data_IF_610804562744
#
_entry.id   IF_610804562744
#
_cell.length_a   1.000
_cell.length_b   1.000
_cell.length_c   1.000
_cell.angle_alpha   90.00
_cell.angle_beta   90.00
_cell.angle_gamma   90.00
#
_symmetry.space_group_name_H-M   'P 1'
#
loop_
_entity.id
_entity.type
_entity.pdbx_description
1 polymer ?
#
# COMPACT_ATOMS: atom_id res chain seq x y z
N UNK A 1 19.91 10.12 24.18
CA UNK A 1 17.61 10.73 24.11
C UNK A 1 17.54 9.43 23.35
N UNK A 2 16.14 9.01 23.50
CA UNK A 2 15.82 7.76 22.96
C UNK A 2 14.70 8.79 21.58
N UNK A 3 15.25 8.79 20.65
CA UNK A 3 14.52 9.44 19.27
C UNK A 3 13.15 8.23 19.18
N UNK A 4 12.01 8.90 19.80
CA UNK A 4 10.74 8.75 19.83
C UNK A 4 10.47 8.58 18.68
N UNK A 5 9.73 7.54 18.08
CA UNK A 5 9.10 6.86 16.89
C UNK A 5 7.90 8.01 16.64
N UNK A 6 7.65 8.75 15.59
CA UNK A 6 6.33 9.39 15.89
C UNK A 6 5.63 8.68 14.44
N UNK A 7 4.25 7.98 14.23
CA UNK A 7 3.51 7.75 13.05
C UNK A 7 2.16 8.36 13.17
N UNK A 8 2.06 8.87 11.68
CA UNK A 8 1.16 9.69 11.04
C UNK A 8 0.29 9.05 9.99
N UNK A 9 -1.05 8.74 9.93
CA UNK A 9 -1.55 8.19 9.57
C UNK A 9 -2.62 9.26 8.41
N UNK A 10 -2.93 9.27 7.33
CA UNK A 10 -3.98 9.89 6.31
C UNK A 10 -4.60 9.09 5.56
N UNK A 11 -6.17 9.48 5.33
CA UNK A 11 -7.39 8.18 5.13
C UNK A 11 -7.61 9.40 3.61
N UNK A 12 -7.85 8.79 2.26
CA UNK A 12 -8.33 9.09 1.58
C UNK A 12 -9.13 8.60 0.66
N UNK A 13 -9.95 8.38 0.17
CA UNK A 13 -11.20 8.20 -0.39
C UNK A 13 -10.85 8.45 -1.90
N UNK A 14 -10.64 7.55 -3.04
CA UNK A 14 -10.34 8.16 -4.58
C UNK A 14 -11.17 6.86 -5.27
N UNK A 15 -12.66 6.73 -5.85
CA UNK A 15 -13.30 6.47 -6.53
C UNK A 15 -13.88 5.47 -6.00
N UNK A 16 -14.32 5.37 -4.86
CA UNK A 16 -14.94 4.00 -4.44
C UNK A 16 -13.67 3.20 -4.07
N UNK A 17 -12.34 3.66 -4.21
CA UNK A 17 -11.08 3.03 -3.31
C UNK A 17 -10.81 4.19 -2.20
N UNK A 18 -10.72 3.06 -0.63
CA UNK A 18 -9.78 3.76 0.48
C UNK A 18 -8.76 3.71 0.58
N UNK A 19 -8.15 4.52 0.68
CA UNK A 19 -6.28 4.65 0.65
C UNK A 19 -5.93 4.92 2.14
N UNK A 20 -5.40 4.12 3.37
CA UNK A 20 -4.87 4.59 4.58
C UNK A 20 -3.41 4.99 4.47
N UNK A 21 -2.26 5.91 4.45
CA UNK A 21 -1.17 5.86 4.61
C UNK A 21 -0.59 6.28 5.95
N UNK A 22 -0.10 5.35 6.41
CA UNK A 22 0.86 5.85 7.86
C UNK A 22 1.87 5.67 7.36
N UNK A 23 2.75 7.16 7.33
CA UNK A 23 3.93 7.52 7.86
C UNK A 23 4.65 7.25 9.52
N UNK A 24 6.03 6.49 9.05
CA UNK A 24 6.41 6.55 10.33
C UNK A 24 7.79 6.89 10.42
N UNK A 25 7.87 8.04 11.18
CA UNK A 25 9.59 9.32 11.36
C UNK A 25 10.36 8.60 12.99
N UNK A 26 11.12 8.85 12.78
CA UNK A 26 12.55 8.92 13.59
C UNK A 26 13.35 9.91 13.32
N UNK A 27 12.95 11.34 14.52
CA UNK A 27 13.69 12.22 14.72
C UNK A 27 12.99 13.15 13.11
N UNK A 28 13.51 13.62 12.36
CA UNK A 28 12.97 14.66 11.05
C UNK A 28 13.11 13.41 9.82
N UNK A 29 13.28 12.22 9.92
CA UNK A 29 13.19 11.76 8.65
C UNK A 29 12.23 10.52 8.83
N UNK A 30 11.27 10.67 7.71
CA UNK A 30 10.71 9.54 7.50
C UNK A 30 11.41 8.48 7.15
N UNK A 31 11.21 7.12 7.97
CA UNK A 31 11.95 6.03 8.04
C UNK A 31 11.07 4.59 7.63
N UNK A 32 9.60 4.87 7.57
CA UNK A 32 8.75 3.81 7.13
C UNK A 32 7.77 4.15 6.30
N UNK A 33 7.51 4.06 5.62
CA UNK A 33 5.61 4.13 4.66
C UNK A 33 5.08 3.05 4.78
N UNK A 34 3.87 3.27 5.00
CA UNK A 34 2.87 1.99 5.01
C UNK A 34 1.33 2.51 3.99
N UNK A 35 1.19 1.75 3.36
CA UNK A 35 -0.09 2.29 2.07
C UNK A 35 -0.78 0.76 2.17
N UNK A 36 -2.45 1.40 2.28
CA UNK A 36 -3.07 -0.01 2.30
C UNK A 36 -4.08 0.70 1.77
N UNK A 37 -4.67 0.39 0.46
CA UNK A 37 -5.64 0.61 -0.21
C UNK A 37 -6.57 -0.46 -0.21
N UNK A 38 -8.12 -0.13 0.09
CA UNK A 38 -9.00 -1.00 -0.68
C UNK A 38 -9.62 -0.88 -1.74
N UNK A 39 -9.53 -1.52 -2.36
CA UNK A 39 -9.92 -1.40 -4.25
C UNK A 39 -11.44 -2.43 -4.16
N UNK A 40 -12.27 -1.91 -4.37
CA UNK A 40 -13.63 -2.86 -4.48
C UNK A 40 -13.43 -3.16 -6.14
N UNK A 41 -13.86 -4.26 -6.23
CA UNK A 41 -13.74 -5.31 -7.59
C UNK A 41 -14.14 -4.71 -8.44
N UNK A 42 -15.84 -4.00 -8.21
CA UNK A 42 -16.11 -2.69 -8.97
C UNK A 42 -15.71 -1.39 -9.52
N UNK A 43 -14.43 -1.44 -8.62
CA UNK A 43 -14.17 0.12 -9.04
C UNK A 43 -12.88 -0.16 -10.34
N UNK A 44 -11.78 -1.63 -9.80
CA UNK A 44 -10.92 -2.15 -11.23
C UNK A 44 -11.97 -3.00 -12.48
N UNK A 45 -13.19 -2.81 -12.62
CA UNK A 45 -14.18 -3.68 -13.38
C UNK A 45 -13.94 -5.13 -13.08
N UNK A 46 -13.24 -5.65 -12.25
CA UNK A 46 -13.43 -7.07 -12.00
C UNK A 46 -14.94 -7.48 -11.44
N UNK A 47 -15.67 -8.09 -12.03
CA UNK A 47 -16.73 -9.07 -10.61
C UNK A 47 -16.27 -9.82 -9.97
N UNK A 48 -15.38 -10.91 -10.23
CA UNK A 48 -14.66 -11.52 -9.45
C UNK A 48 -13.36 -11.39 -8.78
N UNK A 49 -12.92 -12.77 -7.82
CA UNK A 49 -11.46 -12.31 -7.35
C UNK A 49 -10.09 -12.38 -8.74
N UNK A 50 -10.64 -13.60 -8.95
CA UNK A 50 -10.00 -13.65 -10.04
C UNK A 50 -9.63 -12.91 -11.28
N UNK A 51 -10.41 -12.42 -11.83
CA UNK A 51 -10.70 -11.16 -12.78
C UNK A 51 -9.83 -9.96 -12.08
N UNK A 52 -10.08 -9.60 -11.02
CA UNK A 52 -9.32 -8.96 -10.13
C UNK A 52 -7.99 -8.77 -10.17
N UNK A 53 -7.56 -10.48 -9.81
CA UNK A 53 -6.10 -10.88 -9.39
C UNK A 53 -5.59 -10.54 -11.17
N UNK A 54 -6.19 -10.92 -11.98
CA UNK A 54 -5.55 -10.90 -13.25
C UNK A 54 -5.15 -9.20 -13.86
N UNK A 55 -5.82 -8.14 -13.21
CA UNK A 55 -5.75 -6.87 -13.30
C UNK A 55 -4.70 -6.27 -12.08
N UNK A 56 -4.56 -7.06 -10.69
CA UNK A 56 -3.98 -6.30 -9.60
C UNK A 56 -2.86 -6.78 -9.57
N UNK A 57 -2.32 -7.99 -9.96
CA UNK A 57 -1.04 -8.81 -9.83
C UNK A 57 0.18 -8.64 -10.97
N UNK A 58 -0.31 -8.31 -11.69
CA UNK A 58 1.03 -7.40 -12.86
C UNK A 58 1.12 -5.92 -12.60
N UNK A 59 0.33 -5.25 -11.79
CA UNK A 59 0.82 -3.73 -10.91
C UNK A 59 1.43 -4.36 -9.76
N UNK A 60 0.87 -5.44 -8.86
CA UNK A 60 1.77 -5.87 -7.94
C UNK A 60 3.40 -6.07 -8.27
N UNK A 61 3.72 -6.96 -9.52
CA UNK A 61 5.05 -7.66 -10.03
C UNK A 61 5.30 -6.02 -10.44
N UNK A 62 5.33 -4.84 -10.64
CA UNK A 62 5.97 -3.72 -10.89
C UNK A 62 6.22 -3.32 -9.37
N UNK A 63 5.48 -3.32 -8.40
CA UNK A 63 5.93 -2.64 -7.56
C UNK A 63 7.07 -3.23 -6.67
N UNK A 64 6.99 -4.78 -6.68
CA UNK A 64 7.42 -5.45 -5.83
C UNK A 64 9.38 -5.42 -6.45
N UNK A 65 9.40 -5.37 -8.21
CA UNK A 65 10.82 -4.72 -8.52
C UNK A 65 11.67 -3.72 -7.81
N UNK A 66 10.92 -2.86 -7.03
CA UNK A 66 11.07 -1.51 -6.63
C UNK A 66 12.20 -2.02 -5.02
N UNK A 67 13.63 -1.60 -5.01
CA UNK A 67 14.08 -1.62 -4.08
C UNK A 67 13.59 -1.12 -2.46
N UNK A 68 13.33 -2.08 -1.68
CA UNK A 68 12.88 -1.33 -0.46
C UNK A 68 11.24 -1.35 0.01
N UNK A 69 10.95 -1.69 -1.30
CA UNK A 69 9.33 -2.00 -1.74
C UNK A 69 8.52 -3.25 -1.16
N UNK A 70 8.12 -3.59 -0.28
CA UNK A 70 7.56 -4.30 -0.40
C UNK A 70 6.10 -4.95 -0.14
N UNK A 71 5.19 -5.08 -1.32
CA UNK A 71 3.98 -4.96 -1.65
C UNK A 71 3.32 -6.24 -1.04
N UNK A 72 1.92 -6.59 -0.44
CA UNK A 72 1.61 -7.44 -0.41
C UNK A 72 -0.26 -7.45 -0.98
N UNK A 73 -0.91 -7.85 -2.00
CA UNK A 73 -2.05 -8.26 -2.06
C UNK A 73 -3.22 -8.98 -1.82
N UNK A 74 -4.04 -9.00 -0.78
CA UNK A 74 -4.78 -9.98 -0.11
C UNK A 74 -6.37 -9.85 -0.77
N UNK A 75 -6.98 -10.70 -1.47
CA UNK A 75 -8.02 -10.69 -2.13
C UNK A 75 -8.80 -11.19 -1.11
N UNK A 76 -10.08 -10.65 -1.08
CA UNK A 76 -11.35 -11.04 -0.01
C UNK A 76 -12.65 -11.40 -1.56
N UNK A 77 -13.71 -11.74 -0.12
CA UNK A 77 -14.45 -12.08 -1.22
C UNK A 77 -15.36 -10.69 -2.52
N UNK A 78 -15.35 -9.57 -1.76
CA UNK A 78 -16.00 -8.20 -2.36
C UNK A 78 -15.10 -7.17 -2.83
N UNK A 79 -13.87 -7.49 -2.22
CA UNK A 79 -12.26 -6.26 -2.44
C UNK A 79 -11.01 -7.08 -2.94
N UNK A 80 -10.38 -6.65 -2.99
CA UNK A 80 -8.98 -6.46 -3.04
C UNK A 80 -8.18 -6.12 -1.39
N UNK A 81 -7.76 -5.61 -1.12
CA UNK A 81 -6.92 -5.13 -0.19
C UNK A 81 -5.51 -5.31 -0.45
N UNK A 82 -4.92 -4.09 -0.99
CA UNK A 82 -3.36 -4.14 -1.32
C UNK A 82 -2.87 -3.64 0.23
N UNK A 83 -1.87 -3.53 0.51
CA UNK A 83 -0.20 -2.88 1.32
C UNK A 83 0.53 -3.08 0.69
N UNK A 84 0.84 -2.10 0.35
CA UNK A 84 2.46 -1.78 0.43
C UNK A 84 3.22 -0.92 1.55
N UNK A 85 4.63 -1.04 1.66
CA UNK A 85 5.07 -1.06 2.59
C UNK A 85 6.97 -0.64 1.87
N UNK A 86 7.08 1.08 2.16
CA UNK A 86 7.69 1.45 2.13
C UNK A 86 9.21 2.22 2.56
N UNK A 87 10.34 1.05 2.39
CA UNK A 87 11.39 1.57 3.81
C UNK A 87 12.30 2.50 2.87
N UNK A 88 12.39 3.57 3.56
CA UNK A 88 12.85 5.18 3.06
C UNK A 88 14.45 4.88 3.67
N UNK A 89 14.91 3.91 4.65
CA UNK A 89 15.93 3.88 4.96
C UNK A 89 16.99 3.25 3.74
N UNK A 90 16.67 2.53 2.90
CA UNK A 90 17.26 1.85 1.21
C UNK A 90 17.07 2.45 0.35
N UNK A 91 15.74 2.84 -0.34
CA UNK A 91 15.77 3.27 -1.13
C UNK A 91 16.20 4.47 -1.29
N UNK A 92 17.66 4.86 -2.42
CA UNK A 92 18.00 5.91 -2.98
C UNK A 92 17.24 6.88 -3.75
N UNK A 93 16.03 7.55 -2.50
CA UNK A 93 15.27 8.98 -3.30
C UNK A 93 15.57 10.26 -2.39
#
# INVERSE_FOLDING_TARGET
MAIKKKSKTFNANLAGTEISITYTYKGDKIIKQTSESKISYATVGAKTKEDAAKILDPLSAKYKNIAGVEEKLTYEDTYAQEKRLCGYGKSGL
#
